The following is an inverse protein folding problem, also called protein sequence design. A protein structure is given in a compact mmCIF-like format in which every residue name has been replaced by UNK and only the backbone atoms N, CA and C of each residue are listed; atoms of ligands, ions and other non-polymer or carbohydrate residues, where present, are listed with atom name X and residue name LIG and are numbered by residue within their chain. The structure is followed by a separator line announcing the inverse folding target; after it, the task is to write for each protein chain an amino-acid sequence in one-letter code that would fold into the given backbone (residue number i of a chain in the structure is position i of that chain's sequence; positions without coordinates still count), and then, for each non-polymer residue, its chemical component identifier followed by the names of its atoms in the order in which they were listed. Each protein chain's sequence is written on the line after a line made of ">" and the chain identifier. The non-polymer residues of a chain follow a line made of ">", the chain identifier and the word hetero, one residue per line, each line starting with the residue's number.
data_IF_227951659382
#
_entry.id   IF_227951659382
#
_cell.length_a   1.000
_cell.length_b   1.000
_cell.length_c   1.000
_cell.angle_alpha   90.00
_cell.angle_beta   90.00
_cell.angle_gamma   90.00
#
_symmetry.space_group_name_H-M   'P 1'
#
loop_
_entity.id
_entity.type
_entity.pdbx_description
1 polymer ?
#
# COMPACT_ATOMS: atom_id res chain seq x y z
N UNK A 1 16.24 0.86 -16.89
CA UNK A 1 17.30 0.19 -15.77
C UNK A 1 16.56 -0.72 -14.71
N UNK A 2 16.72 -2.06 -14.82
CA UNK A 2 16.30 -2.85 -13.58
C UNK A 2 16.33 -2.26 -12.59
N UNK A 3 15.40 -2.56 -11.10
CA UNK A 3 15.57 -1.41 -10.05
C UNK A 3 14.62 -2.66 -8.97
N UNK A 4 15.29 -2.73 -7.93
CA UNK A 4 14.92 -3.92 -6.68
C UNK A 4 13.78 -2.55 -5.92
N UNK A 5 12.90 -3.44 -5.90
CA UNK A 5 11.19 -2.98 -5.53
C UNK A 5 10.64 -3.72 -4.14
N UNK A 6 10.63 -3.16 -2.79
CA UNK A 6 9.78 -3.94 -1.85
C UNK A 6 8.39 -3.73 -1.79
N UNK A 7 8.14 -5.02 -1.67
CA UNK A 7 6.41 -4.60 -1.55
C UNK A 7 6.25 -5.60 -0.45
N UNK A 8 5.56 -4.71 0.51
CA UNK A 8 5.10 -5.52 1.88
C UNK A 8 3.27 -5.66 0.98
N UNK A 9 2.89 -7.06 1.74
CA UNK A 9 1.57 -7.36 1.50
C UNK A 9 1.60 -8.15 0.18
N UNK A 10 3.06 -8.49 -0.68
CA UNK A 10 2.71 -9.10 -1.81
C UNK A 10 1.89 -10.26 -2.19
N UNK A 11 1.23 -10.86 -1.30
CA UNK A 11 0.70 -12.42 -1.77
C UNK A 11 -0.38 -13.02 -2.54
N UNK A 12 -1.38 -11.98 -2.47
CA UNK A 12 -2.22 -11.50 -2.72
C UNK A 12 -3.04 -10.74 -3.60
N UNK A 13 -4.49 -10.24 -4.14
CA UNK A 13 -4.74 -8.79 -4.30
C UNK A 13 -3.92 -7.97 -4.97
N UNK A 14 -3.57 -6.55 -4.54
CA UNK A 14 -3.50 -5.52 -5.25
C UNK A 14 -1.98 -5.57 -5.14
N UNK A 15 -1.30 -6.13 -3.61
CA UNK A 15 0.51 -6.52 -3.61
C UNK A 15 0.90 -7.60 -5.01
N UNK A 16 -0.10 -8.31 -4.81
CA UNK A 16 0.37 -9.03 -6.18
C UNK A 16 0.52 -8.60 -7.32
N UNK A 17 -1.02 -8.14 -7.88
CA UNK A 17 -1.33 -7.61 -8.77
C UNK A 17 0.20 -6.46 -9.01
N UNK A 18 0.39 -5.35 -8.44
CA UNK A 18 1.54 -4.89 -8.21
C UNK A 18 2.98 -5.43 -8.66
N UNK A 19 3.15 -6.61 -7.86
CA UNK A 19 4.33 -7.50 -8.19
C UNK A 19 4.35 -7.85 -9.24
N UNK A 20 3.50 -8.40 -9.87
CA UNK A 20 3.18 -8.93 -11.12
C UNK A 20 3.85 -7.99 -12.70
N UNK A 21 2.63 -6.66 -12.46
CA UNK A 21 3.06 -5.50 -12.77
C UNK A 21 4.92 -5.18 -13.02
N UNK A 22 5.40 -5.15 -11.83
CA UNK A 22 6.38 -4.86 -11.62
C UNK A 22 7.98 -5.60 -12.09
N UNK A 23 7.47 -6.83 -12.03
CA UNK A 23 7.89 -8.11 -12.77
C UNK A 23 7.68 -8.14 -13.86
N UNK A 24 6.97 -7.90 -15.00
CA UNK A 24 7.08 -7.66 -16.22
C UNK A 24 8.03 -6.56 -16.88
N UNK A 25 7.80 -5.43 -16.08
CA UNK A 25 8.79 -4.61 -16.45
C UNK A 25 10.58 -4.12 -16.11
N UNK A 26 10.74 -5.70 -15.77
CA UNK A 26 12.09 -6.46 -15.37
C UNK A 26 12.20 -6.01 -13.97
N UNK A 27 12.04 -5.23 -12.74
CA UNK A 27 12.18 -4.77 -11.48
C UNK A 27 12.46 -6.49 -10.86
N UNK A 28 13.47 -6.16 -9.54
CA UNK A 28 13.87 -7.27 -9.17
C UNK A 28 12.75 -7.36 -7.81
N UNK A 29 11.90 -8.22 -7.64
CA UNK A 29 11.09 -8.18 -6.61
C UNK A 29 11.35 -8.69 -5.11
N UNK A 30 11.43 -7.96 -3.90
CA UNK A 30 11.33 -8.34 -2.91
C UNK A 30 9.66 -8.21 -2.43
N UNK A 31 9.48 -9.27 -1.94
CA UNK A 31 7.90 -9.12 -1.06
C UNK A 31 7.88 -10.01 0.34
N UNK A 32 6.97 -9.27 0.81
CA UNK A 32 6.68 -10.13 1.97
C UNK A 32 5.17 -10.29 2.43
N UNK A 33 5.13 -11.18 3.18
CA UNK A 33 3.90 -12.09 3.86
C UNK A 33 3.92 -12.57 4.88
N UNK A 34 3.03 -12.67 5.89
CA UNK A 34 3.20 -13.54 7.20
C UNK A 34 3.58 -14.69 7.08
N UNK A 35 3.21 -15.76 6.20
CA UNK A 35 3.88 -16.78 6.10
C UNK A 35 5.62 -17.11 5.10
N UNK A 36 6.16 -15.93 4.67
CA UNK A 36 7.19 -15.73 3.95
C UNK A 36 7.02 -16.25 2.35
N UNK A 37 5.82 -16.58 1.87
CA UNK A 37 5.56 -17.04 0.96
C UNK A 37 4.23 -16.50 0.28
N UNK A 38 3.80 -16.47 -1.09
CA UNK A 38 2.48 -16.08 -1.89
C UNK A 38 2.43 -17.03 -2.97
N UNK A 39 0.81 -16.37 -4.01
CA UNK A 39 0.59 -17.65 -5.19
C UNK A 39 1.63 -17.19 -6.43
N UNK A 40 2.03 -15.92 -6.28
CA UNK A 40 2.73 -15.45 -7.31
C UNK A 40 4.31 -16.02 -7.37
N UNK A 41 4.76 -15.98 -9.10
CA UNK A 41 5.96 -16.56 -9.42
C UNK A 41 6.99 -15.19 -9.51
N UNK A 42 6.31 -13.77 -9.54
CA UNK A 42 7.05 -12.51 -10.08
C UNK A 42 7.52 -12.02 -8.78
N UNK A 43 7.51 -12.66 -7.53
CA UNK A 43 8.16 -12.49 -6.37
C UNK A 43 9.51 -13.40 -6.40
N UNK A 44 10.58 -12.44 -6.66
CA UNK A 44 12.17 -13.08 -6.72
C UNK A 44 12.79 -13.38 -4.89
N UNK A 45 12.45 -12.59 -4.49
CA UNK A 45 12.78 -13.17 -2.95
C UNK A 45 11.85 -12.37 -1.91
N UNK A 46 11.25 -13.75 -0.81
CA UNK A 46 10.46 -13.44 0.31
C UNK A 46 10.80 -12.92 1.11
N UNK A 47 10.41 -12.40 2.00
CA UNK A 47 10.61 -12.41 3.55
C UNK A 47 9.25 -12.17 4.58
N UNK A 48 9.60 -12.85 5.23
CA UNK A 48 8.24 -13.37 6.56
C UNK A 48 8.03 -12.42 7.29
N UNK A 49 7.50 -11.43 7.45
CA UNK A 49 7.29 -9.95 8.39
C UNK A 49 5.35 -10.17 8.85
N UNK A 50 5.53 -10.29 10.00
CA UNK A 50 4.45 -10.07 10.60
C UNK A 50 4.23 -8.71 11.47
N UNK A 51 3.61 -7.83 10.61
CA UNK A 51 3.70 -6.17 10.89
C UNK A 51 2.20 -6.14 12.23
N UNK A 52 1.80 -6.96 12.62
CA UNK A 52 0.99 -7.14 13.77
C UNK A 52 1.18 -6.61 14.88
N UNK A 53 2.74 -6.95 15.27
CA UNK A 53 3.36 -6.77 16.26
C UNK A 53 4.09 -5.77 16.43
N UNK A 54 4.94 -5.18 17.67
CA UNK A 54 6.21 -4.27 17.55
C UNK A 54 7.27 -5.03 17.01
N UNK A 55 7.51 -6.36 17.91
CA UNK A 55 8.26 -7.06 17.48
C UNK A 55 8.62 -7.62 16.07
N UNK A 56 7.62 -7.96 15.38
CA UNK A 56 7.44 -8.28 13.97
C UNK A 56 8.15 -7.41 12.77
N UNK A 57 7.45 -5.86 13.22
CA UNK A 57 8.28 -4.62 12.35
C UNK A 57 9.60 -4.21 12.82
N UNK A 58 10.07 -4.59 13.95
CA UNK A 58 11.55 -4.62 14.08
C UNK A 58 12.48 -5.62 13.76
N UNK A 59 12.13 -6.74 13.92
CA UNK A 59 12.51 -7.64 13.17
C UNK A 59 13.00 -7.37 11.95
N UNK A 60 12.03 -7.19 11.14
CA UNK A 60 11.88 -6.87 9.87
C UNK A 60 12.75 -5.22 9.05
N UNK A 61 12.94 -4.35 9.87
CA UNK A 61 13.44 -3.18 10.11
C UNK A 61 14.87 -3.84 9.98
N UNK A 62 15.49 -4.34 10.78
CA UNK A 62 17.13 -5.12 10.74
C UNK A 62 17.11 -5.64 9.23
N UNK A 63 16.24 -6.37 9.29
CA UNK A 63 16.62 -7.13 7.62
C UNK A 63 16.55 -6.30 6.42
N UNK A 64 15.91 -5.28 6.70
CA UNK A 64 15.56 -3.86 5.52
C UNK A 64 16.70 -3.05 5.55
N UNK A 65 17.53 -2.57 6.69
CA UNK A 65 18.68 -1.84 6.75
C UNK A 65 19.48 -2.37 6.21
N UNK A 66 19.95 -3.79 5.92
CA UNK A 66 21.01 -4.31 4.94
C UNK A 66 20.58 -4.41 3.34
N UNK A 67 19.75 -3.77 2.74
CA UNK A 67 18.64 -3.63 1.45
C UNK A 67 18.75 -2.36 1.35
N UNK A 68 20.43 -2.27 0.64
CA UNK A 68 20.99 -0.68 0.29
C UNK A 68 20.65 -0.56 -1.41
N UNK A 69 20.30 -1.48 -2.18
CA UNK A 69 19.68 -1.55 -3.28
C UNK A 69 18.67 -1.64 -4.13
N UNK A 70 17.45 -1.24 -2.53
CA UNK A 70 16.51 -0.70 -2.88
C UNK A 70 16.12 0.54 -3.30
N UNK A 71 15.53 0.61 -4.40
CA UNK A 71 14.80 2.02 -5.69
C UNK A 71 13.16 2.41 -5.56
N UNK A 72 12.50 1.00 -5.37
CA UNK A 72 10.94 1.26 -5.23
C UNK A 72 10.79 1.09 -3.87
N UNK A 73 9.68 1.38 -3.24
CA UNK A 73 9.22 0.80 -2.01
C UNK A 73 7.76 1.13 -2.24
N UNK A 74 6.95 -0.19 -1.72
CA UNK A 74 5.45 0.11 -2.06
C UNK A 74 4.76 -0.71 -0.63
N UNK A 75 3.88 0.49 -0.14
CA UNK A 75 3.54 0.03 1.43
C UNK A 75 2.36 -0.29 0.82
N UNK A 76 2.05 -1.76 0.86
CA UNK A 76 0.57 -2.22 0.36
C UNK A 76 0.13 -3.11 1.77
N UNK A 77 1.13 -3.70 2.20
CA UNK A 77 0.15 -4.04 3.65
C UNK A 77 -0.54 -3.54 4.43
N UNK A 78 -2.08 -4.12 4.43
CA UNK A 78 -3.09 -3.27 5.35
C UNK A 78 -3.99 -4.73 5.64
N UNK A 79 -5.09 -4.57 6.87
CA UNK A 79 -6.01 -5.00 6.99
C UNK A 79 -7.43 -4.13 7.50
N UNK A 80 -8.40 -4.29 7.52
CA UNK A 80 -9.55 -3.58 7.68
C UNK A 80 -10.21 -4.46 9.03
N UNK A 81 -10.99 -3.66 9.98
CA UNK A 81 -11.52 -3.83 11.18
C UNK A 81 -12.68 -3.22 11.22
N UNK A 82 -14.21 -4.17 10.94
CA UNK A 82 -15.07 -3.14 10.57
C UNK A 82 -15.90 -3.21 11.68
N UNK A 83 -15.90 -2.44 12.48
CA UNK A 83 -17.12 -2.16 13.83
C UNK A 83 -17.53 -0.65 14.34
N UNK A 84 -18.37 -0.71 15.13
CA UNK A 84 -18.80 0.79 15.21
C UNK A 84 -17.46 1.08 16.43
N UNK A 85 -17.35 2.80 17.07
CA UNK A 85 -16.65 2.71 17.43
C UNK A 85 -16.28 2.39 19.15
N UNK A 86 -17.58 2.28 19.82
CA UNK A 86 -17.73 1.47 20.62
C UNK A 86 -17.36 0.36 21.28
N UNK A 87 -17.42 -0.16 19.90
CA UNK A 87 -16.50 -1.70 20.40
C UNK A 87 -15.53 -2.39 19.95
N UNK A 88 -14.38 -0.85 19.55
CA UNK A 88 -13.56 -0.92 18.92
C UNK A 88 -12.48 -1.70 20.79
N UNK A 89 -11.56 -2.63 20.39
CA UNK A 89 -10.75 -2.70 21.83
C UNK A 89 -9.36 -2.22 21.26
N UNK A 90 -8.37 -2.33 22.61
CA UNK A 90 -7.56 -1.68 22.52
C UNK A 90 -6.27 -2.98 21.50
N UNK A 91 -6.76 -3.95 21.96
CA UNK A 91 -6.67 -4.91 20.83
C UNK A 91 -6.23 -4.79 19.30
N UNK A 92 -7.70 -4.84 19.10
CA UNK A 92 -8.33 -3.67 17.32
C UNK A 92 -7.46 -3.03 16.94
N UNK A 93 -7.56 -1.80 17.84
CA UNK A 93 -6.77 -0.35 17.60
C UNK A 93 -5.22 -0.93 17.51
N UNK A 94 -4.37 -1.32 18.60
CA UNK A 94 -3.04 -1.62 18.25
C UNK A 94 -2.88 -2.72 17.19
N UNK A 95 -3.34 -3.53 16.60
CA UNK A 95 -3.15 -4.66 15.50
C UNK A 95 -3.25 -3.44 14.12
N UNK A 96 -4.40 -3.04 14.36
CA UNK A 96 -4.66 -2.02 13.23
C UNK A 96 -3.30 -1.04 12.79
N UNK A 97 -3.36 -0.48 13.84
CA UNK A 97 -2.23 1.10 14.10
C UNK A 97 -0.98 0.23 13.44
N UNK A 98 -0.63 -0.65 14.53
CA UNK A 98 0.58 -1.54 13.61
C UNK A 98 1.10 -1.35 11.89
N UNK A 99 -0.60 -2.15 11.68
CA UNK A 99 -0.19 -2.51 10.18
C UNK A 99 -0.52 -1.94 9.10
N UNK A 100 -1.75 -0.91 9.39
CA UNK A 100 -1.79 0.33 8.19
C UNK A 100 -0.88 1.76 8.75
N UNK A 101 -0.29 1.61 9.65
CA UNK A 101 0.39 2.94 9.74
C UNK A 101 1.90 3.03 10.30
N UNK A 102 1.88 2.45 11.69
CA UNK A 102 3.58 1.99 12.07
C UNK A 102 4.25 1.36 10.99
N UNK A 103 3.79 0.77 10.78
CA UNK A 103 5.29 -0.53 10.15
C UNK A 103 5.13 0.28 8.77
N UNK A 104 4.52 1.05 7.96
CA UNK A 104 4.76 1.88 6.54
C UNK A 104 5.45 2.95 6.81
N UNK A 105 5.49 3.71 8.35
CA UNK A 105 6.08 4.91 8.72
C UNK A 105 7.33 4.11 9.09
N UNK A 106 7.69 3.26 9.77
CA UNK A 106 9.22 2.86 9.97
C UNK A 106 9.96 2.32 8.82
N UNK A 107 9.21 1.54 7.82
CA UNK A 107 9.99 0.87 6.82
C UNK A 107 10.05 2.21 5.86
N UNK A 108 9.36 3.18 5.83
CA UNK A 108 9.47 4.61 4.41
C UNK A 108 10.78 5.10 5.02
N UNK A 109 10.86 5.32 6.52
CA UNK A 109 12.01 5.69 7.18
C UNK A 109 13.36 5.13 7.02
N UNK A 110 13.01 4.13 7.09
CA UNK A 110 14.71 3.12 6.63
C UNK A 110 14.98 3.04 5.25
N UNK A 111 14.26 2.92 4.56
CA UNK A 111 14.35 2.40 2.92
C UNK A 111 14.46 4.13 2.41
N UNK A 112 13.72 5.14 2.66
CA UNK A 112 14.21 6.26 2.14
C UNK A 112 15.96 7.27 2.90
N UNK A 113 16.29 6.81 4.07
CA UNK A 113 17.64 6.99 4.40
C UNK A 113 18.41 6.21 3.58
N UNK A 114 18.15 5.07 2.90
CA UNK A 114 19.15 4.20 1.80
C UNK A 114 19.00 4.76 0.56
N UNK A 115 18.16 5.12 0.46
CA UNK A 115 17.41 6.01 -1.56
C UNK A 115 18.27 6.98 -1.54
N UNK A 116 18.60 7.76 -0.01
CA UNK A 116 19.13 9.28 -0.10
C UNK A 116 20.93 9.16 -0.55
N UNK A 117 21.52 8.01 -0.06
CA UNK A 117 22.62 7.70 -0.12
C UNK A 117 23.50 6.74 -1.64
N UNK A 118 21.72 7.00 -2.18
CA UNK A 118 21.82 5.72 -3.56
C UNK A 118 21.36 6.85 -4.76
N UNK A 119 21.04 7.60 -5.07
CA UNK A 119 20.63 8.78 -6.28
C UNK A 119 18.81 8.81 -5.94
N UNK A 120 18.55 8.68 -4.84
CA UNK A 120 16.63 8.76 -4.12
C UNK A 120 16.26 7.31 -4.97
N UNK A 121 14.93 7.70 -5.22
CA UNK A 121 13.53 6.67 -5.46
C UNK A 121 12.25 6.68 -5.01
N UNK A 122 11.36 5.86 -5.48
CA UNK A 122 9.73 5.97 -5.73
C UNK A 122 9.50 5.11 -4.31
N UNK A 123 8.40 6.28 -3.74
CA UNK A 123 7.78 5.47 -2.59
C UNK A 123 6.34 5.54 -2.82
N UNK A 124 5.35 4.72 -2.57
CA UNK A 124 4.58 4.63 -3.31
C UNK A 124 3.22 3.93 -1.86
N UNK A 125 2.35 4.78 -1.24
CA UNK A 125 1.84 4.28 -0.26
C UNK A 125 0.29 3.94 -0.26
N UNK A 126 -0.11 2.77 0.19
CA UNK A 126 -1.47 2.61 -0.69
C UNK A 126 -2.17 2.53 0.24
N UNK A 127 -3.20 3.91 0.41
CA UNK A 127 -4.06 3.86 1.30
C UNK A 127 -5.29 3.44 1.03
N UNK A 128 -6.71 4.80 1.02
CA UNK A 128 -8.08 3.95 0.52
C UNK A 128 -8.62 5.32 0.24
N UNK A 129 -10.10 5.24 -0.15
CA UNK A 129 -11.05 6.35 -0.31
C UNK A 129 -11.22 6.58 0.99
N UNK A 130 -11.76 5.64 2.21
CA UNK A 130 -11.67 5.95 3.18
C UNK A 130 -10.46 6.92 4.16
N UNK A 131 -9.86 7.36 3.05
CA UNK A 131 -8.73 8.92 3.94
C UNK A 131 -9.93 9.95 3.27
N UNK A 132 -10.22 9.95 2.36
CA UNK A 132 -10.77 11.04 1.78
C UNK A 132 -12.36 11.20 2.27
N UNK A 133 -13.29 10.03 2.06
CA UNK A 133 -14.90 9.80 2.05
C UNK A 133 -14.94 9.23 3.64
N UNK A 134 -15.99 9.22 4.84
CA UNK A 134 -16.33 8.87 5.27
C UNK A 134 -17.32 7.69 5.31
N UNK A 135 -17.55 6.38 5.90
CA UNK A 135 -18.73 5.92 6.35
C UNK A 135 -18.86 5.07 7.66
N UNK A 136 -20.16 4.95 8.90
CA UNK A 136 -20.10 4.57 9.61
C UNK A 136 -18.96 3.13 10.17
N UNK A 137 -19.04 2.89 11.04
CA UNK A 137 -17.96 1.57 11.39
C UNK A 137 -16.77 1.58 10.70
N UNK A 138 -16.13 2.38 10.28
CA UNK A 138 -15.02 2.60 9.56
C UNK A 138 -13.64 3.58 10.06
N UNK A 139 -14.35 4.61 11.38
CA UNK A 139 -13.34 5.58 12.14
C UNK A 139 -11.63 4.78 12.07
N UNK A 140 -11.68 3.70 13.10
CA UNK A 140 -10.61 3.20 12.80
C UNK A 140 -9.70 3.17 11.73
N UNK A 141 -10.16 2.53 10.83
CA UNK A 141 -9.49 2.59 9.56
C UNK A 141 -9.33 3.63 8.77
N UNK A 142 -10.16 4.77 8.58
CA UNK A 142 -10.04 6.10 7.96
C UNK A 142 -8.76 6.80 8.57
N UNK A 143 -8.78 6.96 9.95
CA UNK A 143 -7.49 7.54 10.73
C UNK A 143 -6.52 6.83 10.64
N UNK A 144 -6.25 5.98 10.32
CA UNK A 144 -4.92 5.35 10.21
C UNK A 144 -4.56 5.74 8.26
N UNK A 145 -6.48 5.40 7.72
CA UNK A 145 -5.78 5.45 6.07
C UNK A 145 -5.47 7.05 5.51
N UNK A 146 -6.08 8.04 6.55
CA UNK A 146 -5.83 9.57 6.46
C UNK A 146 -4.27 10.01 7.33
N UNK A 147 -3.70 9.20 8.07
CA UNK A 147 -2.63 9.45 8.81
C UNK A 147 -1.54 8.96 7.68
N UNK A 148 -1.80 8.19 6.72
CA UNK A 148 -1.23 7.93 5.59
C UNK A 148 -0.91 8.53 4.72
N UNK A 149 -2.13 9.39 4.21
CA UNK A 149 -1.59 10.55 3.62
C UNK A 149 -0.89 11.93 4.10
N UNK A 150 -1.30 12.19 5.88
CA UNK A 150 -0.49 13.08 6.12
C UNK A 150 0.88 13.07 6.26
N UNK A 151 1.31 11.41 6.56
CA UNK A 151 2.49 11.11 6.32
C UNK A 151 3.51 10.92 5.00
N UNK A 152 2.55 10.64 3.57
CA UNK A 152 3.07 10.96 2.72
C UNK A 152 3.42 12.39 2.17
N UNK A 153 2.75 12.79 2.18
CA UNK A 153 2.71 14.66 2.45
C UNK A 153 3.82 15.30 2.77
N UNK A 154 4.40 14.69 4.54
CA UNK A 154 5.10 15.07 5.00
C UNK A 154 6.48 15.10 4.20
N UNK A 155 6.77 13.70 3.99
CA UNK A 155 7.80 12.58 3.77
C UNK A 155 8.18 13.30 2.06
N UNK A 156 7.37 14.09 1.15
CA UNK A 156 7.39 14.11 -0.31
C UNK A 156 8.05 15.69 0.48
N UNK A 157 7.92 16.11 1.27
CA UNK A 157 9.10 17.29 1.37
C UNK A 157 10.20 17.39 1.90
N UNK A 158 9.76 16.60 3.14
CA UNK A 158 11.65 16.60 3.95
C UNK A 158 12.67 15.30 2.66
N UNK A 159 11.83 14.67 2.16
CA UNK A 159 12.91 13.99 0.95
C UNK A 159 12.98 14.28 -0.29
N UNK A 160 12.60 15.49 -1.10
CA UNK A 160 12.79 16.49 -1.95
C UNK A 160 14.09 16.62 -2.50
N UNK A 161 14.80 16.71 -1.90
CA UNK A 161 16.92 17.46 -2.05
C UNK A 161 17.32 15.91 -2.34
N UNK A 162 17.08 14.69 -2.43
CA UNK A 162 16.98 13.16 -2.37
C UNK A 162 16.73 12.83 -3.41
N UNK A 163 15.86 13.25 -4.12
CA UNK A 163 15.09 12.71 -5.70
C UNK A 163 14.28 11.95 -5.17
N UNK A 164 13.46 11.66 -3.87
CA UNK A 164 12.87 10.70 -3.71
C UNK A 164 11.36 11.17 -3.70
N UNK A 165 10.36 10.72 -4.74
CA UNK A 165 9.24 11.22 -5.00
C UNK A 165 8.55 9.80 -4.43
N UNK A 166 7.53 10.81 -3.08
CA UNK A 166 6.32 9.46 -2.41
C UNK A 166 5.07 10.18 -2.69
N UNK A 167 4.62 9.18 -2.99
CA UNK A 167 2.86 9.17 -3.12
C UNK A 167 2.05 8.10 -2.98
N UNK A 168 0.87 8.58 -3.04
CA UNK A 168 -0.30 7.77 -2.03
C UNK A 168 -0.90 7.39 -3.27
N UNK A 169 -1.67 5.94 -3.16
CA UNK A 169 -2.74 5.57 -3.91
C UNK A 169 -3.97 5.22 -3.36
N UNK A 170 -4.69 5.88 -3.49
CA UNK A 170 -6.07 5.59 -2.58
C UNK A 170 -6.97 4.60 -3.55
N UNK A 171 -6.83 3.51 -3.47
CA UNK A 171 -7.86 2.24 -4.48
C UNK A 171 -9.63 2.80 -3.81
N UNK A 172 -10.52 2.61 -4.64
CA UNK A 172 -11.60 2.44 -4.36
C UNK A 172 -12.27 1.07 -4.28
N UNK A 173 -13.34 0.10 -4.23
CA UNK A 173 -13.87 -1.13 -4.37
C UNK A 173 -13.13 -1.52 -5.34
N UNK A 174 -12.30 -2.40 -5.01
CA UNK A 174 -11.34 -3.50 -5.88
C UNK A 174 -11.68 -4.76 -5.85
N UNK A 175 -11.90 -5.33 -6.75
CA UNK A 175 -11.88 -7.17 -6.63
C UNK A 175 -10.94 -7.86 -6.47
N UNK A 176 -10.84 -8.10 -5.24
CA UNK A 176 -9.99 -8.87 -4.52
C UNK A 176 -9.65 -10.22 -4.02
N UNK A 177 -9.33 -11.08 -3.50
CA UNK A 177 -9.93 -12.23 -3.14
C UNK A 177 -10.90 -12.38 -1.57
N UNK A 178 -10.18 -10.76 -1.08
CA UNK A 178 -10.94 -10.96 0.38
C UNK A 178 -12.20 -10.09 -0.25
N UNK A 179 -12.35 -9.48 -0.96
CA UNK A 179 -13.78 -8.50 -1.17
C UNK A 179 -14.34 -9.69 -2.21
N UNK A 180 -14.34 -10.49 -2.65
CA UNK A 180 -14.49 -12.04 -3.34
C UNK A 180 -15.55 -12.60 -2.48
N UNK A 181 -14.98 -13.10 -1.25
CA UNK A 181 -15.37 -13.81 -0.10
C UNK A 181 -15.87 -13.18 1.13
N UNK A 182 -16.21 -11.73 0.96
CA UNK A 182 -16.75 -10.74 1.93
C UNK A 182 -17.78 -10.44 1.49
N UNK A 183 -18.24 -10.28 0.28
CA UNK A 183 -19.44 -9.80 -0.66
C UNK A 183 -20.39 -10.92 -1.09
N UNK A 184 -21.65 -11.17 -0.98
CA UNK A 184 -22.50 -11.68 -1.75
C UNK A 184 -22.45 -11.14 -2.89
N UNK A 185 -22.86 -11.93 -3.69
CA UNK A 185 -23.18 -11.34 -5.56
C UNK A 185 -24.18 -10.05 -5.52
N UNK A 186 -25.51 -9.86 -4.78
CA UNK A 186 -26.39 -9.01 -4.28
C UNK A 186 -25.65 -7.84 -3.73
N UNK A 187 -24.74 -7.79 -2.71
CA UNK A 187 -24.13 -7.17 -2.41
C UNK A 187 -22.98 -6.44 -3.06
N UNK A 188 -22.33 -7.15 -4.17
CA UNK A 188 -21.69 -6.35 -5.26
C UNK A 188 -22.42 -5.43 -6.37
N UNK A 189 -23.36 -6.21 -6.85
CA UNK A 189 -24.39 -5.69 -7.59
C UNK A 189 -24.76 -4.05 -7.20
N UNK A 190 -25.43 -4.01 -6.30
CA UNK A 190 -26.00 -2.57 -4.96
C UNK A 190 -24.85 -1.80 -5.19
N UNK A 191 -23.36 -2.44 -4.81
CA UNK A 191 -22.16 -1.62 -4.72
C UNK A 191 -22.07 -0.97 -6.05
N UNK A 192 -21.31 -1.81 -7.33
CA UNK A 192 -21.28 -1.81 -8.55
C UNK A 192 -22.09 -0.18 -9.27
N UNK A 193 -23.59 -0.73 -8.97
CA UNK A 193 -24.76 0.88 -9.12
C UNK A 193 -24.22 1.94 -8.37
N UNK A 194 -23.59 1.85 -7.49
CA UNK A 194 -23.22 2.89 -6.36
C UNK A 194 -21.77 4.09 -7.11
N UNK A 195 -20.85 3.00 -8.24
CA UNK A 195 -19.94 3.57 -9.05
C UNK A 195 -20.28 3.90 -10.33
N UNK A 196 -19.99 5.33 -10.75
CA UNK A 196 -20.42 5.35 -12.16
C UNK A 196 -19.77 5.01 -13.10
N UNK A 197 -18.25 4.13 -13.19
CA UNK A 197 -18.07 3.49 -13.67
C UNK A 197 -19.02 1.60 -14.24
N UNK A 198 -19.86 1.89 -12.92
CA UNK A 198 -20.78 0.57 -12.63
C UNK A 198 -20.19 -0.99 -12.32
N UNK A 199 -18.70 -0.95 -11.66
CA UNK A 199 -17.96 -2.40 -11.61
C UNK A 199 -17.05 -1.91 -10.45
N UNK A 200 -15.98 -2.77 -9.75
CA UNK A 200 -15.24 -2.60 -9.34
C UNK A 200 -14.55 -2.81 -9.75
N UNK A 201 -13.17 -2.13 -9.28
CA UNK A 201 -11.49 -2.46 -10.18
C UNK A 201 -11.03 -3.55 -10.16
N UNK A 202 -10.19 -4.00 -11.13
CA UNK A 202 -9.37 -4.92 -11.04
C UNK A 202 -8.25 -4.83 -10.48
N UNK A 203 -7.52 -5.41 -9.72
CA UNK A 203 -6.34 -5.19 -8.73
C UNK A 203 -5.34 -4.56 -9.89
N UNK A 204 -5.09 -5.05 -11.48
CA UNK A 204 -4.18 -4.15 -12.46
C UNK A 204 -4.79 -3.41 -12.46
N UNK A 205 -5.74 -2.35 -12.40
CA UNK A 205 -6.12 -1.28 -12.71
C UNK A 205 -5.27 -0.76 -11.52
N UNK A 206 -5.27 -0.74 -10.52
CA UNK A 206 -4.87 -0.29 -9.06
C UNK A 206 -2.86 -0.39 -9.80
N UNK A 207 -2.71 -1.44 -9.90
CA UNK A 207 -0.92 -1.95 -10.17
C UNK A 207 -0.51 -1.15 -10.93
N UNK A 208 -1.09 -1.07 -12.22
CA UNK A 208 -0.82 0.44 -13.15
C UNK A 208 -0.46 2.18 -12.90
N UNK A 209 -1.33 2.29 -12.05
CA UNK A 209 -1.08 3.75 -11.18
C UNK A 209 0.29 3.88 -11.08
N UNK A 210 0.18 2.51 -9.94
CA UNK A 210 1.25 2.43 -8.74
C UNK A 210 2.67 2.22 -9.60
N UNK A 211 2.12 1.19 -11.11
CA UNK A 211 3.97 1.25 -11.43
C UNK A 211 4.30 2.44 -12.10
N UNK A 212 3.21 3.62 -13.21
CA UNK A 212 3.32 4.64 -13.35
C UNK A 212 4.39 5.37 -12.22
N UNK A 213 3.68 5.45 -11.36
CA UNK A 213 4.26 6.21 -10.38
C UNK A 213 5.56 6.05 -9.81
N UNK A 214 5.88 4.88 -9.60
CA UNK A 214 7.30 3.78 -9.46
C UNK A 214 8.16 4.00 -11.25
N UNK A 215 7.72 4.63 -12.11
CA UNK A 215 8.47 4.59 -13.41
C UNK A 215 9.41 6.17 -13.37
N UNK A 216 10.02 5.65 -14.36
CA UNK A 216 11.02 7.51 -14.91
C UNK A 216 9.70 8.13 -15.84
N UNK A 217 8.85 8.28 -15.90
CA UNK A 217 7.97 9.02 -16.37
C UNK A 217 7.05 10.17 -15.08
N UNK A 218 7.19 9.71 -14.13
CA UNK A 218 6.95 10.27 -12.91
C UNK A 218 8.49 10.64 -12.54
N UNK A 219 8.42 12.39 -13.19
CA UNK A 219 9.74 12.86 -13.11
C UNK A 219 9.48 14.43 -11.88
N UNK A 220 8.03 14.27 -11.69
CA UNK A 220 7.17 16.13 -11.29
C UNK A 220 6.20 15.41 -10.46
N UNK A 221 5.81 14.07 -10.01
CA UNK A 221 4.67 14.00 -9.24
C UNK A 221 5.09 13.67 -8.00
N UNK A 222 5.17 14.25 -6.66
CA UNK A 222 5.06 14.29 -5.28
C UNK A 222 4.06 14.30 -4.45
N UNK A 223 3.99 14.10 -3.25
CA UNK A 223 3.41 14.26 -2.15
C UNK A 223 1.74 14.25 -2.31
N UNK A 224 1.47 14.05 -3.68
CA UNK A 224 -0.29 13.68 -4.07
C UNK A 224 -0.47 12.48 -3.44
N UNK A 225 -1.96 12.19 -3.13
CA UNK A 225 -3.14 11.30 -3.28
C UNK A 225 -3.66 10.73 -4.54
N UNK A 226 -3.71 9.48 -5.47
CA UNK A 226 -4.02 9.43 -6.30
C UNK A 226 -5.68 8.81 -6.07
N UNK A 227 -6.51 9.13 -6.27
CA UNK A 227 -7.87 8.45 -5.73
C UNK A 227 -8.39 7.82 -7.26
N UNK A 228 -8.30 6.25 -6.82
CA UNK A 228 -8.82 4.99 -8.02
C UNK A 228 -9.54 4.66 -7.89
N UNK A 229 -10.77 5.09 -8.28
CA UNK A 229 -12.50 4.84 -7.72
C UNK A 229 -13.21 4.22 -8.49
N UNK A 230 -13.01 5.15 -9.65
CA UNK A 230 -13.90 4.49 -10.86
C UNK A 230 -15.05 6.03 -10.25
N UNK A 231 -14.71 7.11 -9.80
CA UNK A 231 -15.59 8.27 -9.61
C UNK A 231 -16.58 7.89 -8.50
N UNK A 232 -16.26 7.23 -7.71
CA UNK A 232 -17.14 6.81 -6.47
C UNK A 232 -17.06 8.27 -5.39
N UNK A 233 -16.12 8.71 -5.33
CA UNK A 233 -15.88 10.20 -3.71
C UNK A 233 -16.38 11.23 -4.94
N UNK A 234 -16.89 11.35 -5.76
CA UNK A 234 -16.86 12.62 -6.75
C UNK A 234 -18.31 12.62 -7.19
N UNK A 235 -19.52 11.61 -6.47
CA UNK A 235 -20.66 11.85 -6.55
C UNK A 235 -21.18 12.43 -5.25
#
# INVERSE_FOLDING_TARGET
>A
MNKTALITGASRGIGKAISDNLKEKGHFIIGTSTTGKGQTLSVDRWIKADFSTETGIEDFIKIIKELHEIKILINNAGINIIKCLSEISEKDYNKIHNINLKAPYRISQVVAINMSKNDGGKIVNISSIWSTIAKANRTLYSTMKTGIIGMTKSMAIEWSDNQILINAVSPGFTMTELTDHSLSKQEKEILEEQIPLKRLARPDEIAKVVSFLCSNDNSYLTGQNIIVDGGYTII
#
